data_IF_940297958048
#
_entry.id   IF_940297958048
#
_cell.length_a   1.000
_cell.length_b   1.000
_cell.length_c   1.000
_cell.angle_alpha   90.00
_cell.angle_beta   90.00
_cell.angle_gamma   90.00
#
_symmetry.space_group_name_H-M   'P 1'
#
loop_
_entity.id
_entity.type
_entity.pdbx_description
1 polymer ?
#
# COMPACT_ATOMS: atom_id res chain seq x y z
N UNK A 1 -28.85 9.10 3.20
CA UNK A 1 -28.53 10.47 4.41
C UNK A 1 -27.43 9.44 4.80
N UNK A 2 -26.05 10.33 5.48
CA UNK A 2 -25.62 10.18 6.23
C UNK A 2 -26.24 10.40 7.47
N UNK A 3 -26.12 9.53 8.55
CA UNK A 3 -26.24 9.84 10.02
C UNK A 3 -25.29 10.29 10.60
N UNK A 4 -25.85 12.21 11.00
CA UNK A 4 -24.72 13.31 11.65
C UNK A 4 -24.14 12.33 12.47
N UNK A 5 -24.44 11.61 12.95
CA UNK A 5 -23.51 10.90 14.34
C UNK A 5 -22.85 9.40 14.15
N UNK A 6 -22.80 9.14 12.60
CA UNK A 6 -21.83 7.82 12.37
C UNK A 6 -20.37 7.82 12.62
N UNK A 7 -19.80 7.22 13.11
CA UNK A 7 -18.43 7.09 13.56
C UNK A 7 -17.86 5.53 13.23
N UNK A 8 -16.93 4.98 12.45
CA UNK A 8 -15.91 4.08 12.08
C UNK A 8 -16.06 3.32 13.19
N UNK A 9 -16.30 1.78 13.33
CA UNK A 9 -15.67 1.04 14.31
C UNK A 9 -14.66 0.94 14.53
N UNK A 10 -13.55 0.75 15.82
CA UNK A 10 -12.27 0.38 16.20
C UNK A 10 -11.30 -0.25 14.88
N UNK A 11 -10.46 0.08 14.93
CA UNK A 11 -9.95 -0.50 13.97
C UNK A 11 -8.42 -0.13 14.40
N UNK A 12 -7.16 -1.10 14.18
CA UNK A 12 -5.62 -1.10 13.45
C UNK A 12 -5.20 -1.70 12.22
N UNK A 13 -4.22 -1.13 12.17
CA UNK A 13 -3.61 -0.90 10.58
C UNK A 13 -4.40 -1.51 9.50
N UNK A 14 -5.05 -0.30 9.40
CA UNK A 14 -5.92 0.40 8.10
C UNK A 14 -5.11 1.10 7.23
N UNK A 15 -5.39 1.70 5.81
CA UNK A 15 -4.70 2.88 5.36
C UNK A 15 -6.17 3.46 5.33
N UNK A 16 -5.31 5.26 5.42
CA UNK A 16 -5.62 6.15 5.27
C UNK A 16 -5.45 7.07 4.02
N UNK A 17 -6.55 7.42 3.32
CA UNK A 17 -5.23 8.36 2.08
C UNK A 17 -6.24 9.58 1.64
N UNK A 18 -6.03 10.94 1.45
CA UNK A 18 -6.15 11.79 1.41
C UNK A 18 -6.60 12.06 -0.04
N UNK A 19 -7.66 12.63 -0.76
CA UNK A 19 -8.11 12.88 -1.82
C UNK A 19 -8.95 14.17 -2.04
N UNK A 20 -8.75 15.44 -2.18
CA UNK A 20 -9.57 16.33 -2.27
C UNK A 20 -9.72 17.02 -0.74
N UNK A 21 -11.30 17.18 -0.74
CA UNK A 21 -11.40 17.28 0.66
C UNK A 21 -11.87 15.74 1.81
N UNK A 22 -11.64 14.73 0.90
CA UNK A 22 -11.99 13.21 1.98
C UNK A 22 -10.78 12.58 2.12
N UNK A 23 -10.54 12.13 3.04
CA UNK A 23 -10.11 11.09 3.68
C UNK A 23 -10.96 9.66 3.50
N UNK A 24 -9.92 8.54 3.10
CA UNK A 24 -11.10 7.45 2.50
C UNK A 24 -9.81 6.24 3.53
N UNK A 25 -10.62 5.47 4.11
CA UNK A 25 -9.84 4.60 5.01
C UNK A 25 -11.08 3.36 4.47
N UNK A 26 -9.71 2.09 4.39
CA UNK A 26 -10.07 1.02 3.58
C UNK A 26 -9.20 -0.12 5.02
N UNK A 27 -9.67 -1.14 4.66
CA UNK A 27 -9.17 -2.04 6.03
C UNK A 27 -9.32 -2.04 7.38
N UNK A 28 -8.51 -2.59 7.49
CA UNK A 28 -8.08 -2.75 9.04
C UNK A 28 -8.08 -4.06 9.89
N UNK A 29 -7.76 -4.58 11.34
CA UNK A 29 -8.38 -5.44 11.90
C UNK A 29 -9.39 -5.01 13.17
N UNK A 30 -10.37 -5.22 13.76
CA UNK A 30 -11.30 -4.98 14.48
C UNK A 30 -12.50 -5.92 14.39
N UNK A 31 -13.41 -6.32 15.39
CA UNK A 31 -14.34 -7.05 15.51
C UNK A 31 -15.76 -6.69 14.49
N UNK A 32 -15.72 -6.23 13.96
CA UNK A 32 -17.11 -5.47 13.05
C UNK A 32 -16.25 -4.65 11.72
N UNK A 33 -15.20 -5.10 11.17
CA UNK A 33 -14.67 -4.02 10.34
C UNK A 33 -15.67 -4.82 8.80
N UNK A 34 -15.94 -3.58 8.25
CA UNK A 34 -16.57 -4.11 6.99
C UNK A 34 -15.68 -4.11 5.74
N UNK A 35 -15.31 -4.89 4.56
CA UNK A 35 -14.96 -4.85 3.87
C UNK A 35 -15.36 -4.38 2.48
N UNK A 36 -16.50 -4.38 2.50
CA UNK A 36 -17.09 -4.27 0.89
C UNK A 36 -18.10 -2.55 1.01
N UNK A 37 -17.40 -2.02 2.51
CA UNK A 37 -17.15 -0.59 2.30
C UNK A 37 -16.15 0.36 2.59
N UNK A 38 -16.33 1.67 1.76
CA UNK A 38 -15.09 2.94 2.19
C UNK A 38 -16.25 3.64 3.38
N UNK A 39 -14.87 3.99 4.28
CA UNK A 39 -15.08 5.03 5.19
C UNK A 39 -14.33 6.19 4.56
N UNK A 40 -15.29 7.31 5.28
CA UNK A 40 -15.18 8.49 4.16
C UNK A 40 -15.39 9.36 4.85
N UNK A 41 -13.99 10.56 5.53
CA UNK A 41 -14.38 11.15 6.33
C UNK A 41 -14.37 12.87 5.49
N UNK A 42 -15.01 13.64 5.79
CA UNK A 42 -15.04 15.00 4.79
C UNK A 42 -14.98 15.88 5.63
N UNK A 43 -13.75 16.45 5.35
CA UNK A 43 -12.56 17.24 6.12
C UNK A 43 -13.65 18.34 6.54
N UNK A 44 -14.07 19.02 5.73
CA UNK A 44 -14.67 20.77 5.76
C UNK A 44 -16.34 20.59 7.20
N UNK A 45 -16.61 19.44 6.82
CA UNK A 45 -18.21 19.32 7.86
C UNK A 45 -17.69 18.69 8.88
N UNK A 46 -16.00 17.55 9.06
CA UNK A 46 -15.97 16.87 10.06
C UNK A 46 -16.78 15.24 10.51
N UNK A 47 -17.69 14.94 9.45
CA UNK A 47 -18.48 13.91 9.10
C UNK A 47 -18.02 12.73 8.65
N UNK A 48 -18.02 11.69 9.21
CA UNK A 48 -18.05 9.85 8.81
C UNK A 48 -18.91 9.65 7.82
N UNK A 49 -18.96 9.19 6.71
CA UNK A 49 -20.00 8.50 6.60
C UNK A 49 -18.90 6.79 5.52
N UNK A 50 -20.20 5.90 5.20
CA UNK A 50 -20.09 4.65 4.64
C UNK A 50 -20.79 4.34 3.47
N UNK A 51 -19.79 4.54 2.60
CA UNK A 51 -20.10 4.11 0.99
C UNK A 51 -19.66 2.38 0.47
N UNK A 52 -20.42 1.84 0.09
CA UNK A 52 -20.94 0.84 -0.62
C UNK A 52 -19.83 0.95 -1.63
N UNK A 53 -18.72 -0.46 -1.87
CA UNK A 53 -18.06 -0.27 -2.91
C UNK A 53 -18.07 -1.42 -4.17
N UNK A 54 -17.87 -1.36 -5.20
CA UNK A 54 -17.73 -2.39 -6.41
C UNK A 54 -16.77 -3.06 -6.63
N UNK A 55 -17.04 -4.05 -7.52
CA UNK A 55 -15.61 -4.60 -8.18
C UNK A 55 -14.55 -5.60 -7.02
N UNK A 56 -13.27 -5.96 -7.55
CA UNK A 56 -13.10 -6.92 -7.07
C UNK A 56 -11.57 -5.94 -5.83
N UNK A 57 -11.48 -5.86 -4.88
CA UNK A 57 -11.01 -5.43 -3.38
C UNK A 57 -9.99 -5.96 -3.30
N UNK A 58 -8.89 -5.35 -2.43
CA UNK A 58 -7.57 -6.35 -2.27
C UNK A 58 -8.38 -7.43 -1.08
N UNK A 59 -7.34 -8.79 -1.43
CA UNK A 59 -7.65 -9.78 -0.78
C UNK A 59 -7.61 -9.81 0.96
N UNK A 60 -6.32 -8.87 1.07
CA UNK A 60 -5.21 -8.86 2.26
C UNK A 60 -6.56 -7.87 3.02
N UNK A 61 -6.57 -7.90 4.37
CA UNK A 61 -7.18 -7.40 4.97
C UNK A 61 -7.10 -6.13 6.01
N UNK A 62 -5.54 -6.01 6.33
CA UNK A 62 -4.36 -5.04 7.04
C UNK A 62 -3.22 -4.82 6.29
N UNK A 63 -2.73 -3.56 7.10
CA UNK A 63 -1.00 -3.13 6.46
C UNK A 63 -1.24 -3.08 5.13
N UNK A 64 -2.22 -3.02 4.41
CA UNK A 64 -1.78 -2.35 2.99
C UNK A 64 -0.53 -1.45 3.32
N UNK A 65 -0.01 -1.06 1.46
CA UNK A 65 0.42 0.23 1.85
C UNK A 65 -0.35 0.78 0.46
N UNK A 66 -0.50 2.31 0.61
CA UNK A 66 -1.60 3.13 -0.33
C UNK A 66 -0.63 4.42 -0.86
N UNK A 67 -0.88 4.69 -1.56
CA UNK A 67 -1.00 6.26 -2.25
C UNK A 67 -2.36 6.75 -2.90
N UNK A 68 -2.61 8.33 -3.04
CA UNK A 68 -3.54 8.51 -4.53
C UNK A 68 -2.30 8.88 -5.74
N UNK A 69 -2.83 9.21 -6.75
CA UNK A 69 -2.63 9.69 -8.00
C UNK A 69 -3.72 10.37 -8.28
N UNK A 70 -4.14 11.62 -8.50
CA UNK A 70 -5.87 12.00 -8.89
C UNK A 70 -6.92 11.70 -7.89
N UNK A 71 -7.45 10.65 -8.67
CA UNK A 71 -8.90 9.91 -8.44
C UNK A 71 -8.75 8.70 -8.27
N UNK A 72 -7.64 8.38 -8.49
CA UNK A 72 -7.21 6.87 -7.94
C UNK A 72 -6.49 6.75 -6.84
N UNK A 73 -6.78 5.46 -5.76
CA UNK A 73 -6.05 5.61 -4.40
C UNK A 73 -5.69 3.76 -4.81
N UNK A 74 -4.27 3.69 -4.61
CA UNK A 74 -3.40 2.60 -4.73
C UNK A 74 -3.43 2.12 -3.94
N UNK A 75 -3.60 0.51 -3.73
CA UNK A 75 -3.15 -0.38 -2.29
C UNK A 75 -2.37 -1.62 -3.27
N UNK A 76 -1.13 -1.59 -2.55
CA UNK A 76 -0.17 -2.96 -2.71
C UNK A 76 -0.50 -3.78 -1.50
N UNK A 77 -0.33 -5.03 -1.64
CA UNK A 77 0.21 -6.04 -0.82
C UNK A 77 -0.87 -6.37 0.74
N UNK A 78 -0.17 -6.37 1.86
CA UNK A 78 -1.22 -6.13 3.06
C UNK A 78 -1.23 -7.69 3.26
N UNK A 79 -1.87 -7.81 4.51
CA UNK A 79 -1.80 -9.44 5.04
C UNK A 79 -3.67 -9.80 5.40
N UNK A 80 -4.03 -10.90 5.20
CA UNK A 80 -5.63 -11.41 5.32
C UNK A 80 -5.15 -12.67 5.72
N UNK A 81 -6.64 -13.44 5.12
CA UNK A 81 -6.51 -14.89 5.45
C UNK A 81 -5.62 -15.70 4.49
N UNK A 82 -4.69 -16.57 4.86
CA UNK A 82 -3.99 -17.63 4.17
C UNK A 82 -2.24 -16.69 4.11
N UNK A 83 -2.31 -15.59 4.98
CA UNK A 83 -0.80 -14.65 4.38
C UNK A 83 -0.64 -13.26 4.09
N UNK A 84 0.61 -13.27 3.72
CA UNK A 84 0.85 -11.96 2.59
C UNK A 84 0.44 -11.88 1.36
N UNK A 85 0.31 -10.74 0.81
CA UNK A 85 -0.34 -10.84 -0.48
C UNK A 85 0.64 -9.80 -1.60
N UNK A 86 0.91 -9.97 -2.66
CA UNK A 86 1.61 -8.95 -3.39
C UNK A 86 0.77 -8.30 -4.86
N UNK A 87 -0.56 -8.18 -4.09
CA UNK A 87 -1.72 -7.73 -5.22
C UNK A 87 -1.46 -6.40 -5.37
N UNK A 88 -1.99 -5.73 -6.11
CA UNK A 88 -1.94 -4.49 -6.53
C UNK A 88 -3.45 -4.27 -7.08
N UNK A 89 -4.09 -3.05 -6.77
CA UNK A 89 -5.70 -3.22 -6.60
C UNK A 89 -5.59 -1.38 -6.63
N UNK A 90 -6.49 -0.54 -7.48
CA UNK A 90 -6.77 0.56 -7.52
C UNK A 90 -8.91 0.50 -7.15
N UNK A 91 -8.30 1.91 -6.47
CA UNK A 91 -9.88 2.21 -5.84
C UNK A 91 -10.09 3.91 -6.42
N UNK A 92 -11.25 3.58 -6.86
CA UNK A 92 -11.46 4.91 -7.88
C UNK A 92 -12.74 5.53 -7.01
N UNK A 93 -12.35 6.91 -6.40
CA UNK A 93 -12.85 8.11 -5.40
C UNK A 93 -14.47 8.21 -6.33
N UNK A 94 -14.56 8.41 -7.43
CA UNK A 94 -15.57 8.99 -7.79
C UNK A 94 -16.90 7.99 -8.32
N UNK A 95 -16.15 6.51 -8.99
CA UNK A 95 -16.96 5.68 -9.10
C UNK A 95 -17.37 4.60 -7.89
N UNK A 96 -16.91 4.59 -6.43
CA UNK A 96 -16.83 3.93 -6.22
C UNK A 96 -16.04 2.19 -6.53
N UNK A 97 -15.74 2.21 -7.28
CA UNK A 97 -15.18 0.77 -7.66
C UNK A 97 -13.59 0.93 -7.58
N UNK A 98 -13.85 -0.89 -7.20
CA UNK A 98 -12.28 -1.32 -6.95
C UNK A 98 -12.08 -1.91 -8.55
N UNK A 99 -10.51 -2.12 -8.62
CA UNK A 99 -10.34 -2.73 -10.11
C UNK A 99 -8.77 -3.33 -9.57
N UNK A 100 -8.69 -4.64 -10.11
CA UNK A 100 -7.16 -5.56 -9.64
C UNK A 100 -6.02 -5.21 -10.75
N UNK A 101 -5.45 -4.92 -10.59
CA UNK A 101 -4.30 -4.06 -11.51
C UNK A 101 -3.09 -5.83 -11.43
N UNK A 102 -2.99 -6.05 -10.86
CA UNK A 102 -1.51 -6.80 -10.72
C UNK A 102 -1.98 -7.88 -9.69
N UNK A 103 -2.29 -8.97 -9.88
CA UNK A 103 -2.80 -9.94 -9.04
C UNK A 103 -1.76 -10.97 -8.23
N UNK A 104 -2.09 -11.14 -7.37
CA UNK A 104 -0.86 -12.18 -6.38
C UNK A 104 -0.38 -13.80 -7.31
N UNK A 105 -1.09 -13.87 -8.32
CA UNK A 105 -0.14 -14.61 -8.80
C UNK A 105 0.58 -14.57 -10.19
N UNK A 106 0.65 -13.34 -9.96
CA UNK A 106 1.83 -12.50 -11.33
C UNK A 106 3.35 -13.28 -10.76
N UNK A 107 3.84 -13.78 -12.09
CA UNK A 107 5.23 -13.86 -11.82
C UNK A 107 6.01 -12.69 -11.72
N UNK A 108 5.75 -11.54 -11.72
CA UNK A 108 6.43 -10.15 -11.78
C UNK A 108 5.63 -9.20 -10.81
N UNK A 109 7.06 -8.85 -10.64
CA UNK A 109 6.82 -7.68 -9.47
C UNK A 109 6.88 -7.87 -8.18
N UNK A 110 7.04 -7.51 -6.75
CA UNK A 110 7.64 -7.57 -5.81
C UNK A 110 6.64 -8.97 -5.19
N UNK A 111 7.78 -9.34 -3.97
CA UNK A 111 7.28 -10.75 -2.99
C UNK A 111 5.96 -10.26 -2.89
N UNK A 112 5.18 -11.31 -1.54
CA UNK A 112 4.50 -11.03 -1.12
C UNK A 112 4.56 -10.27 0.36
N UNK A 113 4.07 -9.11 0.64
CA UNK A 113 4.13 -8.43 2.06
C UNK A 113 3.62 -7.85 2.28
N UNK A 114 3.28 -6.67 3.65
CA UNK A 114 3.09 -5.68 4.08
C UNK A 114 3.80 -4.38 4.58
N UNK A 115 3.43 -3.68 5.00
CA UNK A 115 4.02 -2.86 5.67
C UNK A 115 5.22 -2.08 4.54
N UNK A 116 5.24 -2.02 3.65
CA UNK A 116 6.08 -1.25 2.81
C UNK A 116 5.73 0.23 2.89
N UNK A 117 7.03 1.05 2.25
CA UNK A 117 6.93 2.22 1.76
C UNK A 117 6.32 2.07 0.68
N UNK A 118 5.25 2.94 0.46
CA UNK A 118 4.82 3.54 -0.79
C UNK A 118 4.71 5.04 -1.46
N UNK A 119 5.50 5.21 -2.50
CA UNK A 119 4.86 6.59 -3.08
C UNK A 119 4.80 6.77 -4.37
N UNK A 120 3.46 7.69 -4.50
CA UNK A 120 3.41 8.21 -6.48
C UNK A 120 4.85 8.78 -6.98
N UNK A 121 5.23 8.95 -8.30
CA UNK A 121 6.12 9.50 -8.51
C UNK A 121 5.95 9.91 -9.85
N UNK A 122 6.00 11.25 -10.42
CA UNK A 122 5.74 11.58 -11.89
C UNK A 122 7.47 11.89 -12.31
N UNK A 123 7.58 10.97 -13.51
CA UNK A 123 8.81 10.94 -14.43
C UNK A 123 8.90 11.03 -16.14
N UNK A 124 9.55 11.61 -16.74
CA UNK A 124 8.67 11.72 -17.79
C UNK A 124 8.37 11.97 -18.58
N UNK A 125 7.44 12.60 -17.87
CA UNK A 125 5.33 12.35 -18.82
C UNK A 125 4.81 11.13 -18.10
N UNK A 126 5.06 9.99 -16.83
CA UNK A 126 4.66 9.16 -16.55
C UNK A 126 4.70 9.33 -15.24
N UNK A 127 3.27 8.39 -15.01
CA UNK A 127 3.45 8.07 -13.29
C UNK A 127 3.75 6.88 -12.89
N UNK A 128 4.52 6.73 -11.97
CA UNK A 128 4.88 5.45 -11.32
C UNK A 128 4.36 5.31 -9.79
N UNK A 129 4.31 4.12 -9.11
CA UNK A 129 4.34 3.67 -7.88
C UNK A 129 5.76 3.09 -7.64
N UNK A 130 6.28 3.87 -6.81
CA UNK A 130 7.76 3.34 -6.19
C UNK A 130 7.25 2.84 -4.73
N UNK A 131 7.78 1.59 -4.46
CA UNK A 131 7.18 0.02 -3.42
C UNK A 131 9.21 -0.05 -2.80
N UNK A 132 9.89 0.21 -1.72
CA UNK A 132 10.44 -0.52 -1.07
C UNK A 132 9.78 -0.77 0.34
N UNK A 133 10.90 -1.61 0.60
CA UNK A 133 10.87 -2.55 1.88
C UNK A 133 9.86 -3.83 1.97
N UNK A 134 9.63 -3.82 3.28
CA UNK A 134 7.85 -4.69 3.80
C UNK A 134 8.59 -5.86 4.16
N UNK A 135 7.65 -6.50 4.87
CA UNK A 135 7.54 -7.89 5.86
C UNK A 135 6.96 -8.46 4.92
N UNK A 136 7.16 -10.02 4.95
CA UNK A 136 6.28 -10.90 4.17
C UNK A 136 7.09 -12.17 4.32
N UNK A 137 6.38 -13.11 5.17
CA UNK A 137 6.83 -14.75 5.41
C UNK A 137 5.77 -15.53 4.55
N UNK A 138 6.08 -16.31 4.08
CA UNK A 138 5.49 -17.48 3.49
C UNK A 138 6.66 -18.56 2.47
N UNK A 139 6.29 -20.01 2.72
CA UNK A 139 7.15 -21.10 2.03
C UNK A 139 7.09 -21.09 0.17
N UNK A 140 6.24 -19.93 -0.27
CA UNK A 140 5.96 -20.04 -1.51
C UNK A 140 6.28 -18.51 -1.65
N UNK A 141 7.07 -17.71 -1.01
CA UNK A 141 7.25 -16.60 -1.24
C UNK A 141 8.77 -16.61 -1.46
N UNK A 142 8.97 -16.28 -2.80
CA UNK A 142 10.67 -16.38 -3.84
C UNK A 142 10.68 -14.67 -3.89
N UNK A 143 11.84 -14.82 -3.45
CA UNK A 143 12.53 -13.06 -3.79
C UNK A 143 12.70 -13.12 -4.91
N UNK A 144 12.44 -11.57 -5.13
CA UNK A 144 11.90 -10.98 -6.40
C UNK A 144 13.45 -10.12 -7.34
N UNK A 145 14.13 -10.09 -6.46
CA UNK A 145 15.20 -8.75 -6.70
C UNK A 145 16.28 -9.49 -6.05
N UNK A 146 17.26 -10.09 -7.37
CA UNK A 146 18.45 -10.67 -6.90
C UNK A 146 19.74 -9.48 -6.00
N UNK A 147 19.19 -8.74 -6.34
CA UNK A 147 20.19 -7.63 -5.49
C UNK A 147 19.70 -7.16 -4.22
N UNK A 148 18.64 -7.71 -4.10
CA UNK A 148 18.70 -7.16 -2.54
C UNK A 148 18.25 -8.22 -1.46
N UNK A 149 18.40 -7.42 -0.16
CA UNK A 149 18.89 -8.33 0.80
C UNK A 149 17.09 -8.80 1.58
N UNK A 150 16.91 -10.16 2.27
CA UNK A 150 16.24 -10.79 2.75
C UNK A 150 16.17 -11.10 3.81
N UNK A 151 15.64 -11.33 5.00
CA UNK A 151 16.38 -11.81 6.66
C UNK A 151 15.50 -12.67 6.43
N UNK A 152 16.07 -13.65 7.96
CA UNK A 152 14.97 -14.50 7.88
C UNK A 152 14.15 -14.77 8.56
N UNK A 153 13.29 -12.95 8.95
CA UNK A 153 11.81 -12.80 9.41
C UNK A 153 11.23 -12.68 8.34
N UNK A 154 11.09 -12.88 7.30
CA UNK A 154 11.19 -12.04 5.92
C UNK A 154 10.75 -10.43 5.91
N UNK A 155 11.71 -9.44 6.43
CA UNK A 155 12.11 -8.39 6.12
C UNK A 155 12.91 -8.24 4.59
N UNK A 156 12.88 -7.19 3.92
CA UNK A 156 13.40 -6.97 2.44
C UNK A 156 13.78 -5.75 2.62
N UNK A 157 14.65 -5.10 1.40
CA UNK A 157 15.27 -4.11 1.11
C UNK A 157 14.81 -3.98 -0.47
N UNK A 158 14.28 -4.98 -1.32
CA UNK A 158 13.40 -4.88 -2.33
C UNK A 158 12.72 -3.43 -2.63
N UNK A 159 13.53 -2.88 -3.95
CA UNK A 159 12.44 -1.38 -4.58
C UNK A 159 12.11 -1.68 -6.04
N UNK A 160 10.94 -1.67 -6.19
CA UNK A 160 10.15 -1.96 -7.13
C UNK A 160 9.31 -0.67 -7.24
N UNK A 161 9.38 -0.87 -9.18
CA UNK A 161 8.76 0.34 -9.66
C UNK A 161 7.09 -0.41 -10.22
N UNK A 162 6.07 0.36 -10.37
CA UNK A 162 5.02 0.10 -11.13
C UNK A 162 4.67 1.37 -12.00
N UNK A 163 4.73 0.88 -13.25
CA UNK A 163 4.29 1.76 -14.64
C UNK A 163 2.59 1.95 -15.16
N UNK A 164 2.02 2.88 -14.28
CA UNK A 164 0.90 3.19 -14.50
C UNK A 164 -0.06 2.86 -16.09
N UNK A 165 0.97 3.89 -16.83
CA UNK A 165 0.59 3.07 -17.95
C UNK A 165 0.61 2.09 -18.59
N UNK A 166 1.54 1.21 -18.45
CA UNK A 166 1.40 -0.13 -19.22
C UNK A 166 1.39 -1.25 -18.10
N UNK A 167 0.78 -0.96 -16.92
CA UNK A 167 0.41 -2.13 -15.84
C UNK A 167 1.56 -3.30 -15.92
N UNK A 168 2.99 -2.24 -15.69
CA UNK A 168 4.28 -3.69 -15.78
C UNK A 168 5.11 -2.91 -15.16
N UNK A 169 5.43 -4.11 -13.32
CA UNK A 169 6.02 -4.00 -12.62
C UNK A 169 7.74 -4.37 -13.64
N UNK A 170 8.54 -2.90 -13.12
CA UNK A 170 9.63 -3.07 -13.21
C UNK A 170 10.48 -3.24 -11.66
N UNK A 171 11.97 -4.21 -12.04
CA UNK A 171 12.49 -4.86 -10.95
C UNK A 171 13.70 -3.44 -11.51
N UNK A 172 14.18 -2.28 -10.74
CA UNK A 172 15.37 -1.38 -11.35
C UNK A 172 16.66 -1.95 -11.11
N UNK A 173 17.99 -1.16 -11.68
CA UNK A 173 18.99 -1.65 -11.26
C UNK A 173 19.25 -0.42 -9.90
N UNK A 174 19.64 -0.84 -9.36
CA UNK A 174 19.94 -0.01 -7.83
C UNK A 174 21.48 0.62 -7.80
N UNK A 175 21.50 1.80 -7.50
CA UNK A 175 23.27 1.99 -7.63
C UNK A 175 23.23 3.03 -6.13
N UNK A 176 24.17 2.79 -6.04
CA UNK A 176 24.76 3.27 -4.36
C UNK A 176 23.99 2.27 -3.47
N UNK A 177 24.42 2.94 -1.91
CA UNK A 177 23.88 2.23 -0.84
C UNK A 177 22.50 2.00 -0.83
N UNK A 178 21.68 0.80 -0.30
CA UNK A 178 20.81 0.18 0.18
C UNK A 178 19.71 0.16 1.16
N UNK A 179 18.84 1.02 1.58
CA UNK A 179 18.47 0.92 2.99
C UNK A 179 18.32 -0.70 3.89
N UNK A 180 18.80 -0.92 5.04
CA UNK A 180 18.59 -2.70 5.45
C UNK A 180 17.08 -2.62 5.37
N UNK A 181 16.94 -4.17 5.18
CA UNK A 181 15.81 -4.79 5.31
C UNK A 181 14.65 -4.69 6.82
N UNK A 182 13.80 -3.94 6.06
CA UNK A 182 13.08 -2.92 7.08
C UNK A 182 11.58 -2.59 6.43
N UNK A 183 10.44 -2.48 7.31
CA UNK A 183 9.13 -2.41 7.55
C UNK A 183 8.83 -1.53 8.07
N UNK A 184 7.43 -1.16 8.62
CA UNK A 184 6.48 0.03 9.56
C UNK A 184 7.46 1.45 9.50
N UNK A 185 8.10 1.70 8.55
CA UNK A 185 8.75 3.18 8.41
C UNK A 185 7.73 4.43 7.60
N UNK A 186 8.28 4.99 7.31
CA UNK A 186 7.54 6.53 6.73
C UNK A 186 8.34 6.79 5.55
N UNK A 187 7.80 6.86 4.42
CA UNK A 187 8.56 7.09 3.18
C UNK A 187 7.79 8.14 2.47
N UNK A 188 8.27 9.24 2.52
CA UNK A 188 7.33 10.78 2.55
C UNK A 188 8.28 11.28 0.98
N UNK A 189 7.87 11.68 -0.16
CA UNK A 189 8.51 12.14 -0.95
C UNK A 189 8.48 13.57 -0.89
N UNK A 190 10.14 14.26 -1.28
CA UNK A 190 10.46 15.38 -1.12
C UNK A 190 10.14 16.31 -2.23
N UNK A 191 10.52 15.98 -3.44
CA UNK A 191 10.58 16.26 -4.97
C UNK A 191 9.66 15.60 -5.63
N UNK A 192 10.32 15.44 -6.99
CA UNK A 192 9.83 14.49 -8.01
C UNK A 192 10.39 13.26 -8.14
N UNK A 193 11.90 13.52 -7.78
CA UNK A 193 12.64 12.34 -7.66
C UNK A 193 13.56 12.03 -6.45
N UNK A 194 13.14 12.65 -5.45
CA UNK A 194 13.98 12.39 -4.11
C UNK A 194 12.31 12.08 -2.97
N UNK A 195 12.86 11.07 -2.16
CA UNK A 195 11.84 10.71 -0.67
C UNK A 195 13.01 10.25 0.42
N UNK A 196 12.43 10.82 1.57
CA UNK A 196 12.93 10.51 2.29
C UNK A 196 12.55 9.40 3.58
N UNK A 197 12.93 8.31 3.49
CA UNK A 197 12.20 7.32 5.06
C UNK A 197 13.15 7.54 6.69
N UNK A 198 12.11 7.24 6.92
CA UNK A 198 12.58 7.43 8.50
C UNK A 198 11.94 6.19 9.66
N UNK A 199 12.77 6.37 10.44
CA UNK A 199 11.98 4.44 11.39
C UNK A 199 11.79 3.31 10.73
N UNK A 200 11.81 2.59 11.33
CA UNK A 200 11.35 1.42 10.65
C UNK A 200 11.89 0.16 11.78
N UNK A 201 11.55 -1.20 11.88
CA UNK A 201 11.51 -2.25 12.05
C UNK A 201 12.67 -2.89 11.43
N UNK A 202 13.83 -3.30 12.11
CA UNK A 202 14.83 -3.73 11.25
C UNK A 202 15.34 -5.23 12.23
N UNK A 203 16.18 -6.10 11.38
CA UNK A 203 17.20 -6.82 12.39
C UNK A 203 17.80 -6.37 13.77
N UNK A 204 18.72 -5.44 13.45
CA UNK A 204 19.21 -4.56 14.80
C UNK A 204 17.84 -3.98 15.84
N UNK A 205 17.27 -3.88 15.42
CA UNK A 205 15.90 -3.14 16.00
C UNK A 205 15.10 -2.38 15.69
N UNK A 206 14.50 -1.11 16.13
CA UNK A 206 13.94 0.00 15.36
C UNK A 206 15.03 1.15 14.91
N UNK A 207 15.43 1.55 14.04
CA UNK A 207 15.97 2.57 13.69
C UNK A 207 15.22 4.25 13.56
N UNK A 208 16.00 4.97 13.72
CA UNK A 208 15.07 6.66 13.90
C UNK A 208 16.36 7.50 13.29
#
# INVERSE_FOLDING_TARGET
MASKNYQPVERHSHSTVKVGDYLYMWGGLGSRVHYDVMEVYHLPTGTWDQKPTTGTPPPGTRAYSSVAIGKDIYYFGGRGVGGYHNSLHCFNVDSFKWRELSPSSSDHGPMMKACCGMISVHFDGEDYLVMIGGKGYSSINTPKQPDAQYSVYGRCNEIHYYRISSDQWISPVVTGDRPPPVYDFTLTPVTNNTAVMFGGDTNNGMIN
#
